data_IF_284168870023
#
_entry.id   IF_284168870023
#
_cell.length_a   1.000
_cell.length_b   1.000
_cell.length_c   1.000
_cell.angle_alpha   90.00
_cell.angle_beta   90.00
_cell.angle_gamma   90.00
#
_symmetry.space_group_name_H-M   'P 1'
#
loop_
_entity.id
_entity.type
_entity.pdbx_description
1 polymer ?
#
# COMPACT_ATOMS: atom_id res chain seq x y z
N UNK A 1 -20.81 -37.94 -50.26
CA UNK A 1 -19.83 -36.87 -50.88
C UNK A 1 -20.53 -35.41 -51.08
N UNK A 2 -20.28 -34.52 -50.26
CA UNK A 2 -20.70 -33.10 -49.83
C UNK A 2 -19.74 -32.18 -51.14
N UNK A 3 -19.85 -31.64 -52.41
CA UNK A 3 -19.33 -30.90 -53.26
C UNK A 3 -19.37 -29.74 -52.32
N UNK A 4 -18.00 -28.80 -51.94
CA UNK A 4 -18.01 -27.47 -51.57
C UNK A 4 -17.69 -26.65 -53.06
N UNK A 5 -18.78 -26.11 -53.49
CA UNK A 5 -18.36 -25.27 -54.55
C UNK A 5 -17.22 -24.24 -53.59
N UNK A 6 -15.68 -23.90 -54.09
CA UNK A 6 -14.82 -22.84 -53.83
C UNK A 6 -15.72 -21.86 -54.48
N UNK A 7 -16.18 -20.42 -53.89
CA UNK A 7 -16.78 -19.75 -54.46
C UNK A 7 -15.60 -18.91 -55.22
N UNK A 8 -15.94 -18.16 -56.57
CA UNK A 8 -14.52 -17.63 -57.00
C UNK A 8 -13.75 -16.46 -56.91
N UNK A 9 -12.35 -16.72 -57.20
CA UNK A 9 -11.52 -15.86 -56.35
C UNK A 9 -11.10 -15.19 -57.31
N UNK A 10 -11.59 -13.71 -57.05
CA UNK A 10 -11.60 -12.52 -57.76
C UNK A 10 -10.17 -11.75 -57.87
N UNK A 11 -10.23 -12.02 -59.09
CA UNK A 11 -8.61 -11.08 -58.94
C UNK A 11 -7.79 -10.17 -58.58
N UNK A 12 -6.59 -9.71 -57.48
CA UNK A 12 -6.49 -8.41 -57.14
C UNK A 12 -6.14 -7.07 -58.38
N UNK A 13 -7.23 -7.21 -58.60
CA UNK A 13 -6.91 -5.50 -59.59
C UNK A 13 -7.20 -4.61 -58.59
N UNK A 14 -7.00 -4.02 -58.01
CA UNK A 14 -7.07 -1.99 -57.65
C UNK A 14 -8.48 -1.56 -56.41
N UNK A 15 -8.54 -3.02 -55.67
CA UNK A 15 -9.09 -2.99 -54.98
C UNK A 15 -9.18 -2.29 -53.36
N UNK A 16 -9.43 -0.92 -53.05
CA UNK A 16 -9.29 -0.17 -51.88
C UNK A 16 -9.62 -0.95 -50.33
N UNK A 17 -8.89 -1.16 -49.81
CA UNK A 17 -9.03 -2.50 -48.14
C UNK A 17 -10.43 -1.89 -47.53
N UNK A 18 -11.29 -2.74 -47.39
CA UNK A 18 -12.46 -2.66 -46.66
C UNK A 18 -12.33 -2.04 -45.54
N UNK A 19 -13.00 -1.13 -45.06
CA UNK A 19 -13.02 -0.57 -44.00
C UNK A 19 -13.64 -1.43 -42.81
N UNK A 20 -12.56 -1.66 -41.76
CA UNK A 20 -13.13 -2.38 -40.75
C UNK A 20 -14.72 -2.55 -40.51
N UNK A 21 -15.82 -1.51 -40.46
CA UNK A 21 -16.74 -1.56 -40.39
C UNK A 21 -17.35 -2.29 -42.25
N UNK A 22 -17.59 -2.31 -43.14
CA UNK A 22 -17.60 -2.80 -44.12
C UNK A 22 -17.24 -4.16 -44.29
N UNK A 23 -16.17 -4.61 -43.55
CA UNK A 23 -16.14 -5.88 -43.46
C UNK A 23 -17.17 -6.48 -42.31
N UNK A 24 -17.12 -5.67 -40.72
CA UNK A 24 -17.96 -6.61 -40.00
C UNK A 24 -19.73 -6.40 -40.19
N UNK A 25 -19.97 -5.41 -41.59
CA UNK A 25 -21.61 -5.65 -42.03
C UNK A 25 -21.53 -6.83 -43.11
N UNK A 26 -20.26 -7.16 -44.01
CA UNK A 26 -20.26 -8.14 -44.70
C UNK A 26 -20.11 -9.75 -43.73
N UNK A 27 -19.61 -9.85 -42.91
CA UNK A 27 -19.47 -11.20 -41.95
C UNK A 27 -20.59 -10.87 -41.21
N UNK A 28 -21.34 -10.22 -40.32
CA UNK A 28 -22.10 -10.14 -39.01
C UNK A 28 -23.44 -9.52 -39.77
N UNK A 29 -23.62 -9.03 -41.07
CA UNK A 29 -24.73 -8.54 -41.65
C UNK A 29 -24.95 -7.34 -40.77
N UNK A 30 -25.60 -6.18 -41.50
CA UNK A 30 -26.18 -4.76 -40.79
C UNK A 30 -26.86 -4.86 -39.50
N UNK A 31 -26.96 -5.83 -38.86
CA UNK A 31 -27.97 -5.84 -37.17
C UNK A 31 -26.81 -4.68 -36.56
N UNK A 32 -27.91 -3.80 -35.78
CA UNK A 32 -26.54 -2.81 -34.91
C UNK A 32 -26.44 -3.57 -33.64
N UNK A 33 -26.90 -4.46 -32.87
CA UNK A 33 -26.47 -5.15 -32.24
C UNK A 33 -24.61 -6.12 -31.60
N UNK A 34 -24.80 -5.79 -33.15
CA UNK A 34 -23.12 -6.59 -33.38
C UNK A 34 -21.90 -5.11 -32.98
N UNK A 35 -22.43 -3.97 -32.82
CA UNK A 35 -21.50 -3.36 -33.31
C UNK A 35 -21.56 -1.98 -32.15
N UNK A 36 -22.40 -2.39 -31.35
CA UNK A 36 -22.88 -1.44 -30.16
C UNK A 36 -22.68 -2.24 -28.64
N UNK A 37 -21.76 -3.50 -28.84
CA UNK A 37 -21.74 -4.28 -27.63
C UNK A 37 -23.01 -4.30 -26.95
N UNK A 38 -24.17 -4.32 -27.76
CA UNK A 38 -25.48 -4.72 -27.03
C UNK A 38 -26.09 -6.37 -27.64
N UNK A 39 -25.03 -7.16 -28.44
CA UNK A 39 -25.26 -8.70 -28.46
C UNK A 39 -25.68 -8.92 -26.80
N UNK A 40 -26.22 -10.58 -27.92
CA UNK A 40 -26.72 -11.23 -26.37
C UNK A 40 -25.01 -12.17 -26.01
N UNK A 41 -24.34 -11.44 -25.40
CA UNK A 41 -23.39 -12.20 -24.78
C UNK A 41 -23.48 -11.99 -23.46
N UNK A 42 -22.85 -12.62 -22.03
CA UNK A 42 -23.02 -12.23 -20.98
C UNK A 42 -22.87 -10.99 -20.47
N UNK A 43 -24.14 -10.35 -20.22
CA UNK A 43 -24.60 -8.80 -19.51
C UNK A 43 -23.68 -9.32 -18.09
N UNK A 44 -22.17 -8.59 -18.27
CA UNK A 44 -21.76 -8.30 -16.94
C UNK A 44 -22.69 -7.71 -16.07
N UNK A 45 -23.35 -8.20 -15.57
CA UNK A 45 -23.88 -7.40 -14.14
C UNK A 45 -23.30 -7.61 -13.25
N UNK A 46 -21.95 -7.21 -13.02
CA UNK A 46 -21.43 -7.46 -12.08
C UNK A 46 -21.65 -6.12 -10.92
N UNK A 47 -22.94 -6.40 -10.50
CA UNK A 47 -23.34 -5.71 -9.00
C UNK A 47 -22.61 -6.66 -8.21
N UNK A 48 -21.28 -6.88 -8.19
CA UNK A 48 -20.82 -7.29 -7.04
C UNK A 48 -20.67 -5.72 -6.32
N UNK A 49 -21.32 -5.62 -5.32
CA UNK A 49 -21.43 -4.96 -4.17
C UNK A 49 -19.44 -5.18 -3.75
N UNK A 50 -18.88 -3.78 -3.53
CA UNK A 50 -17.49 -3.91 -2.63
C UNK A 50 -18.11 -4.17 -1.59
N UNK A 51 -17.81 -5.22 -0.68
CA UNK A 51 -18.26 -6.01 0.32
C UNK A 51 -17.41 -5.19 1.19
N UNK A 52 -17.78 -3.62 2.01
CA UNK A 52 -17.64 -2.53 2.22
C UNK A 52 -17.18 -2.77 4.03
N UNK A 53 -18.06 -4.13 4.23
CA UNK A 53 -17.77 -4.79 5.52
C UNK A 53 -16.35 -5.00 5.85
N UNK A 54 -15.44 -5.66 5.24
CA UNK A 54 -13.83 -5.83 4.97
C UNK A 54 -13.19 -4.79 5.29
N UNK A 55 -13.49 -3.59 4.15
CA UNK A 55 -12.75 -2.40 4.64
C UNK A 55 -13.30 -1.86 5.69
N UNK A 56 -14.21 -1.42 6.03
CA UNK A 56 -15.05 -0.77 7.41
C UNK A 56 -14.33 -2.11 8.81
N UNK A 57 -14.01 -3.22 8.82
CA UNK A 57 -13.02 -3.80 10.04
C UNK A 57 -11.54 -3.72 9.46
N UNK A 58 -11.57 -3.73 8.77
CA UNK A 58 -9.59 -3.26 8.41
C UNK A 58 -9.22 -1.97 8.63
N UNK A 59 -10.36 -0.91 8.29
CA UNK A 59 -10.23 1.07 9.14
C UNK A 59 -10.50 0.89 10.48
N UNK A 60 -11.37 -0.16 10.86
CA UNK A 60 -11.42 -0.32 12.63
C UNK A 60 -9.96 -0.65 13.12
N UNK A 61 -9.51 -1.43 12.55
CA UNK A 61 -8.34 -2.59 13.08
C UNK A 61 -7.16 -1.41 12.89
N UNK A 62 -7.08 -0.46 11.91
CA UNK A 62 -5.83 0.28 11.47
C UNK A 62 -5.83 1.12 12.36
N UNK A 63 -7.19 2.07 12.88
CA UNK A 63 -7.52 2.84 13.75
C UNK A 63 -7.29 2.67 15.32
N UNK A 64 -7.35 1.14 15.18
CA UNK A 64 -6.91 0.96 16.67
C UNK A 64 -5.31 1.05 16.87
N UNK A 65 -4.52 0.35 15.94
CA UNK A 65 -2.98 0.40 15.83
C UNK A 65 -2.55 1.69 15.95
N UNK A 66 -3.04 2.83 15.16
CA UNK A 66 -2.77 3.96 15.29
C UNK A 66 -2.90 4.83 16.83
N UNK A 67 -3.95 4.31 17.42
CA UNK A 67 -3.76 5.00 19.16
C UNK A 67 -3.26 3.90 19.36
N UNK A 68 -2.74 3.23 19.41
CA UNK A 68 -1.85 2.31 20.49
C UNK A 68 -0.32 2.79 20.54
N UNK A 69 -0.25 3.13 18.30
CA UNK A 69 1.05 3.68 18.70
C UNK A 69 1.22 4.75 19.35
N UNK A 70 0.51 5.88 18.70
CA UNK A 70 0.33 7.27 19.49
C UNK A 70 0.57 6.98 21.02
N UNK A 71 0.07 6.00 21.67
CA UNK A 71 0.10 6.07 22.78
C UNK A 71 1.37 5.64 23.33
N UNK A 72 1.88 4.88 22.72
CA UNK A 72 3.44 4.50 23.06
C UNK A 72 4.24 5.00 22.51
N UNK A 73 4.59 6.21 22.48
CA UNK A 73 5.12 6.86 21.15
C UNK A 73 5.12 8.60 22.68
N UNK A 74 3.90 8.72 22.95
CA UNK A 74 3.83 9.59 24.27
C UNK A 74 4.99 8.72 25.61
N UNK A 75 4.21 7.78 25.78
CA UNK A 75 5.40 7.07 27.15
C UNK A 75 6.60 6.91 26.72
N UNK A 76 7.16 6.67 25.70
CA UNK A 76 8.81 6.69 25.11
C UNK A 76 9.18 7.96 25.41
N UNK A 77 8.33 8.99 24.87
CA UNK A 77 9.26 10.54 24.94
C UNK A 77 8.76 10.74 26.81
N UNK A 78 8.18 10.52 27.27
CA UNK A 78 8.46 10.37 28.78
C UNK A 78 9.33 9.72 29.12
N UNK A 79 9.35 8.84 29.15
CA UNK A 79 10.73 7.69 29.54
C UNK A 79 11.90 8.22 29.02
N UNK A 80 11.92 8.78 28.72
CA UNK A 80 13.28 9.65 27.98
C UNK A 80 13.39 11.00 28.28
N UNK A 81 12.56 11.28 28.50
CA UNK A 81 12.84 12.70 29.68
C UNK A 81 13.07 12.13 30.96
N UNK A 82 12.45 11.41 31.50
CA UNK A 82 13.17 10.68 32.51
C UNK A 82 14.54 10.44 32.74
N UNK A 83 15.09 9.48 31.85
CA UNK A 83 16.26 9.35 31.53
C UNK A 83 16.94 10.45 31.60
N UNK A 84 16.56 11.37 30.72
CA UNK A 84 17.91 12.70 30.58
C UNK A 84 17.87 13.77 32.29
N UNK A 85 16.74 13.52 32.89
CA UNK A 85 16.85 14.19 34.38
C UNK A 85 17.65 13.19 35.11
N UNK A 86 17.43 11.93 34.98
CA UNK A 86 18.30 11.22 36.07
C UNK A 86 19.43 11.62 35.64
N UNK A 87 20.13 11.37 34.32
CA UNK A 87 21.65 12.00 34.04
C UNK A 87 22.02 13.04 34.63
N UNK A 88 21.27 14.21 34.43
CA UNK A 88 21.44 15.61 34.60
C UNK A 88 21.82 15.32 36.03
N UNK A 89 21.06 14.84 36.75
CA UNK A 89 21.28 14.56 38.31
C UNK A 89 22.28 14.05 39.18
N UNK A 90 22.79 13.15 38.22
CA UNK A 90 23.63 11.79 38.27
C UNK A 90 25.21 13.16 38.47
N UNK A 91 25.03 13.72 36.83
CA UNK A 91 26.25 14.32 36.58
C UNK A 91 26.51 15.50 37.61
N UNK A 92 25.32 16.28 38.38
CA UNK A 92 25.33 17.25 39.17
C UNK A 92 26.04 16.54 40.96
N UNK A 93 25.77 15.53 40.92
CA UNK A 93 26.12 14.23 42.52
C UNK A 93 27.47 14.34 41.83
N UNK A 94 28.30 13.73 41.07
CA UNK A 94 29.16 13.47 40.46
C UNK A 94 30.45 14.78 40.61
N UNK A 95 29.90 16.15 40.03
CA UNK A 95 30.58 17.01 40.16
C UNK A 95 30.60 17.27 41.34
N UNK A 96 29.73 17.52 42.39
CA UNK A 96 29.33 17.80 43.91
C UNK A 96 30.45 17.09 44.50
N UNK A 97 30.14 15.67 45.02
CA UNK A 97 31.02 14.13 45.35
C UNK A 97 32.89 14.15 44.71
N UNK A 98 32.77 15.06 43.53
CA UNK A 98 34.64 15.25 43.20
C UNK A 98 35.20 16.01 43.48
N UNK A 99 34.04 17.48 43.93
CA UNK A 99 34.31 18.86 44.74
C UNK A 99 34.78 18.53 46.18
N UNK A 100 34.11 17.77 47.10
CA UNK A 100 33.84 16.78 48.44
C UNK A 100 35.48 16.47 48.34
N UNK A 101 35.35 15.40 47.66
CA UNK A 101 36.73 14.49 47.99
C UNK A 101 37.95 15.40 47.55
N UNK A 102 37.95 16.29 46.32
CA UNK A 102 39.34 17.00 46.48
C UNK A 102 39.63 18.02 47.33
N UNK A 103 38.50 18.73 48.36
CA UNK A 103 38.73 18.84 49.00
C UNK A 103 39.79 18.67 50.30
N UNK A 104 39.26 17.45 50.35
CA UNK A 104 40.12 16.21 51.75
C UNK A 104 41.04 15.77 51.13
N UNK A 105 41.70 15.76 49.77
CA UNK A 105 42.73 14.93 49.20
C UNK A 105 42.74 14.11 48.77
N UNK A 106 41.40 13.55 48.89
CA UNK A 106 41.28 11.86 47.87
C UNK A 106 40.45 12.14 46.40
N UNK A 107 41.00 11.54 45.50
CA UNK A 107 40.31 11.32 44.33
C UNK A 107 39.02 10.50 44.77
N UNK A 108 37.94 11.25 43.34
CA UNK A 108 36.48 10.33 43.57
C UNK A 108 36.75 10.12 42.42
N UNK A 109 36.10 8.62 42.22
CA UNK A 109 36.06 7.92 40.42
C UNK A 109 34.53 7.50 40.69
N UNK A 110 33.59 7.29 40.01
CA UNK A 110 32.50 6.52 39.70
C UNK A 110 32.87 5.34 38.44
N UNK A 111 32.52 4.05 39.63
CA UNK A 111 32.48 2.95 38.99
C UNK A 111 31.17 2.75 38.13
N UNK A 112 31.86 2.33 36.47
CA UNK A 112 30.49 1.82 35.80
C UNK A 112 30.25 0.65 36.02
N UNK A 113 29.30 0.40 37.02
CA UNK A 113 29.17 -1.26 37.39
C UNK A 113 27.45 -1.73 36.48
N UNK A 114 28.16 -1.62 35.14
CA UNK A 114 26.96 -2.19 33.78
C UNK A 114 27.19 -3.23 33.14
N UNK A 115 27.61 -4.11 33.36
CA UNK A 115 27.90 -5.51 32.52
C UNK A 115 27.59 -7.06 33.28
N UNK A 116 26.63 -7.05 33.29
CA UNK A 116 26.05 -8.82 33.42
C UNK A 116 24.61 -9.09 32.90
#
# INVERSE_FOLDING_TARGET
>A
MVEIQQQQQTDPEEAKPLTQMEICIEVLGKKSGYFRGLGNGPCLTSNHGVDTSEADRLHGIISSQQSRLDSQDVELQEQKKTIDQLESRLSQFEGMMQQFFSSQGFAFHFTDSATQ
#
